data_IF_651601586691
#
_entry.id   IF_651601586691
#
_cell.length_a   1.000
_cell.length_b   1.000
_cell.length_c   1.000
_cell.angle_alpha   90.00
_cell.angle_beta   90.00
_cell.angle_gamma   90.00
#
_symmetry.space_group_name_H-M   'P 1'
#
loop_
_entity.id
_entity.type
_entity.pdbx_description
1 polymer ?
#
# COMPACT_ATOMS: atom_id res chain seq x y z
N UNK A 1 -41.44 11.26 -35.14
CA UNK A 1 -43.23 11.66 -35.52
C UNK A 1 -43.00 13.27 -34.53
N UNK A 2 -43.55 14.00 -35.20
CA UNK A 2 -44.01 15.14 -35.24
C UNK A 2 -42.52 15.99 -34.72
N UNK A 3 -42.34 16.72 -36.13
CA UNK A 3 -41.32 18.01 -36.43
C UNK A 3 -41.54 18.75 -35.74
N UNK A 4 -43.44 19.14 -35.29
CA UNK A 4 -43.83 20.39 -34.31
C UNK A 4 -43.39 20.21 -32.82
N UNK A 5 -43.02 18.88 -32.58
CA UNK A 5 -42.50 18.67 -31.03
C UNK A 5 -40.96 19.77 -31.11
N UNK A 6 -40.38 18.97 -32.01
CA UNK A 6 -38.85 19.57 -32.08
C UNK A 6 -38.66 20.55 -32.42
N UNK A 7 -39.42 21.26 -32.55
CA UNK A 7 -39.83 23.20 -32.74
C UNK A 7 -40.14 24.07 -31.58
N UNK A 8 -40.38 23.38 -30.82
CA UNK A 8 -40.50 23.66 -29.73
C UNK A 8 -39.65 23.67 -27.95
N UNK A 9 -38.88 22.50 -28.57
CA UNK A 9 -37.76 21.99 -27.74
C UNK A 9 -36.63 22.79 -28.13
N UNK A 10 -36.65 23.03 -29.39
CA UNK A 10 -35.11 24.11 -30.25
C UNK A 10 -35.63 25.89 -29.29
N UNK A 11 -36.95 26.12 -29.49
CA UNK A 11 -37.03 27.57 -28.87
C UNK A 11 -36.50 27.61 -27.62
N UNK A 12 -36.95 26.61 -26.22
CA UNK A 12 -36.46 26.51 -25.25
C UNK A 12 -35.35 26.14 -24.47
N UNK A 13 -34.14 26.13 -25.75
CA UNK A 13 -32.93 25.71 -25.72
C UNK A 13 -31.95 26.58 -25.93
N UNK A 14 -32.07 27.66 -26.09
CA UNK A 14 -30.80 28.84 -26.55
C UNK A 14 -31.19 29.87 -26.68
N UNK A 15 -31.06 30.87 -25.15
CA UNK A 15 -30.62 32.12 -24.82
C UNK A 15 -30.43 32.03 -23.03
N UNK A 16 -29.13 32.38 -22.84
CA UNK A 16 -28.69 33.47 -22.21
C UNK A 16 -28.83 33.33 -20.94
N UNK A 17 -28.11 33.10 -19.53
CA UNK A 17 -26.70 33.66 -19.21
C UNK A 17 -27.08 35.16 -18.86
N UNK A 18 -27.20 35.59 -17.73
CA UNK A 18 -26.71 36.80 -17.12
C UNK A 18 -27.19 36.78 -15.82
N UNK A 19 -26.06 36.33 -15.39
CA UNK A 19 -25.36 36.79 -13.65
C UNK A 19 -24.21 36.99 -12.99
N UNK A 20 -23.47 37.87 -13.75
CA UNK A 20 -21.93 38.02 -13.50
C UNK A 20 -22.41 39.37 -12.55
N UNK A 21 -21.44 39.44 -11.57
CA UNK A 21 -21.31 40.59 -11.04
C UNK A 21 -22.20 41.30 -9.83
N UNK A 22 -21.47 41.31 -8.46
CA UNK A 22 -20.68 41.68 -7.97
C UNK A 22 -20.14 41.90 -6.27
N UNK A 23 -18.34 41.27 -6.44
CA UNK A 23 -17.83 42.11 -5.06
C UNK A 23 -18.58 42.06 -3.85
N UNK A 24 -17.60 42.11 -2.43
CA UNK A 24 -16.10 42.29 -2.20
C UNK A 24 -16.04 41.68 -0.71
N UNK A 25 -14.71 42.04 -0.58
CA UNK A 25 -14.04 41.49 0.58
C UNK A 25 -13.80 40.74 1.56
N UNK A 26 -12.23 39.66 1.38
CA UNK A 26 -11.31 40.42 1.87
C UNK A 26 -9.67 39.21 1.26
N UNK A 27 -8.90 39.57 1.03
CA UNK A 27 -7.87 39.05 0.85
C UNK A 27 -6.94 39.58 1.46
N UNK A 28 -5.42 39.14 1.54
CA UNK A 28 -4.64 38.12 1.89
C UNK A 28 -3.81 37.72 2.45
N UNK A 29 -3.09 36.74 3.13
CA UNK A 29 -1.82 36.45 3.46
C UNK A 29 -1.28 34.46 3.23
N UNK A 30 0.00 34.82 2.81
CA UNK A 30 0.96 33.73 3.33
C UNK A 30 1.73 34.26 4.62
N UNK A 31 1.69 33.20 5.40
CA UNK A 31 3.13 32.70 6.32
C UNK A 31 2.99 31.50 6.62
N UNK A 32 4.04 30.82 6.88
CA UNK A 32 4.57 29.84 7.44
C UNK A 32 4.37 30.10 8.99
N UNK A 33 3.16 28.85 9.64
CA UNK A 33 4.31 28.80 11.24
C UNK A 33 3.47 27.43 11.60
N UNK A 34 4.52 27.10 13.10
CA UNK A 34 4.19 25.54 13.11
C UNK A 34 2.60 25.35 14.31
N UNK A 35 2.80 23.88 14.52
CA UNK A 35 2.05 23.74 16.09
C UNK A 35 0.24 23.78 16.22
N UNK A 36 -0.13 22.70 15.84
CA UNK A 36 -1.69 22.47 16.47
C UNK A 36 -1.25 21.94 17.57
N UNK A 37 -1.04 22.05 18.91
CA UNK A 37 -1.30 21.57 20.28
C UNK A 37 -2.73 20.82 20.81
N UNK A 38 -1.53 19.56 21.19
CA UNK A 38 -2.18 18.60 21.99
C UNK A 38 -3.75 18.66 22.84
N UNK A 39 -4.47 17.78 22.76
CA UNK A 39 -5.33 17.26 23.91
C UNK A 39 -5.16 16.85 24.95
N UNK A 40 -5.18 17.09 26.01
CA UNK A 40 -4.76 16.82 27.75
C UNK A 40 -4.91 15.16 27.93
N UNK A 41 -4.21 14.62 27.80
CA UNK A 41 -5.04 13.16 29.04
C UNK A 41 -3.64 13.29 30.00
N UNK A 42 -3.91 13.50 31.24
CA UNK A 42 -3.29 13.31 32.32
C UNK A 42 -2.95 11.66 33.55
N UNK A 43 -2.10 11.36 32.99
CA UNK A 43 -1.66 10.10 34.35
C UNK A 43 -0.36 9.19 33.34
N UNK A 44 0.49 9.99 33.59
CA UNK A 44 2.45 9.06 32.95
C UNK A 44 2.60 8.85 34.80
N UNK A 45 1.84 7.54 35.82
CA UNK A 45 2.86 7.82 37.06
C UNK A 45 2.52 6.09 37.16
N UNK A 46 3.00 5.35 35.96
CA UNK A 46 2.98 3.25 36.50
C UNK A 46 3.64 3.19 35.77
N UNK A 47 4.75 2.77 35.06
CA UNK A 47 5.53 1.68 34.76
C UNK A 47 7.14 1.45 34.84
N UNK A 48 7.61 1.53 36.10
CA UNK A 48 9.02 2.01 36.59
C UNK A 48 8.95 -0.16 37.01
N UNK A 49 9.92 -1.15 36.00
CA UNK A 49 10.80 -2.01 36.22
C UNK A 49 9.81 -2.94 35.29
N UNK A 50 10.34 -2.93 33.87
CA UNK A 50 10.15 -4.18 33.20
C UNK A 50 11.94 -4.57 32.93
N UNK A 51 12.56 -6.04 33.26
CA UNK A 51 14.02 -6.46 33.03
C UNK A 51 14.08 -6.19 31.60
N UNK A 52 15.71 -6.39 31.12
CA UNK A 52 16.24 -6.22 30.33
C UNK A 52 15.83 -7.53 29.13
N UNK A 53 14.83 -7.61 28.24
CA UNK A 53 14.83 -9.01 27.48
C UNK A 53 16.31 -8.91 26.67
N UNK A 54 16.38 -10.48 26.89
CA UNK A 54 17.66 -10.85 25.92
C UNK A 54 17.49 -10.62 24.97
N UNK A 55 18.29 -9.70 23.90
CA UNK A 55 18.31 -9.38 22.38
C UNK A 55 18.78 -10.68 21.96
N UNK A 56 17.54 -10.97 20.68
CA UNK A 56 17.94 -11.92 19.63
C UNK A 56 19.13 -11.19 19.07
N UNK A 57 20.20 -12.03 18.75
CA UNK A 57 21.59 -11.96 18.51
C UNK A 57 21.68 -12.52 17.20
N UNK A 58 19.83 -12.80 16.25
CA UNK A 58 20.13 -13.38 15.31
C UNK A 58 19.62 -11.98 14.15
N UNK A 59 19.04 -10.43 15.01
CA UNK A 59 18.78 -9.94 13.68
C UNK A 59 19.97 -8.81 13.43
N UNK A 60 20.59 -8.47 14.61
CA UNK A 60 22.28 -7.93 13.88
C UNK A 60 23.15 -8.74 12.83
N UNK A 61 23.30 -10.19 13.09
CA UNK A 61 24.00 -10.61 12.07
C UNK A 61 23.19 -10.74 10.57
N UNK A 62 21.78 -11.05 11.10
CA UNK A 62 20.95 -10.73 9.66
C UNK A 62 21.23 -9.03 8.97
N UNK A 63 20.86 -8.32 9.67
CA UNK A 63 21.12 -6.89 9.20
C UNK A 63 22.73 -6.87 8.60
N UNK A 64 23.21 -7.46 9.55
CA UNK A 64 25.38 -6.78 9.11
C UNK A 64 25.17 -7.90 7.59
N UNK A 65 25.09 -8.42 7.13
CA UNK A 65 24.87 -9.75 6.68
C UNK A 65 23.87 -8.80 4.93
N UNK A 66 23.14 -8.54 5.47
CA UNK A 66 22.37 -7.64 3.89
C UNK A 66 22.59 -6.44 4.17
N UNK A 67 23.24 -5.52 4.87
CA UNK A 67 23.96 -4.38 4.44
C UNK A 67 25.63 -5.24 3.24
N UNK A 68 26.19 -5.99 4.26
CA UNK A 68 27.26 -6.13 3.16
C UNK A 68 27.06 -6.92 1.67
N UNK A 69 25.93 -7.45 1.48
CA UNK A 69 25.10 -8.11 0.35
C UNK A 69 24.85 -7.36 -0.60
N UNK A 70 24.46 -6.05 -0.07
CA UNK A 70 23.59 -5.16 -0.87
C UNK A 70 24.58 -4.00 -1.42
N UNK A 71 25.80 -3.57 -0.37
CA UNK A 71 26.78 -2.91 -0.41
C UNK A 71 27.16 -3.99 -1.81
N UNK A 72 27.94 -4.82 -1.84
CA UNK A 72 28.18 -5.74 -3.41
C UNK A 72 27.69 -5.61 -4.59
N UNK A 73 26.21 -5.78 -4.14
CA UNK A 73 25.41 -5.55 -4.92
C UNK A 73 25.30 -4.18 -6.00
N UNK A 74 25.17 -3.53 -5.24
CA UNK A 74 25.47 -2.12 -5.41
C UNK A 74 26.37 -1.48 -6.21
N UNK A 75 27.81 -2.25 -5.76
CA UNK A 75 29.06 -2.17 -6.61
C UNK A 75 29.13 -2.41 -7.60
N UNK A 76 28.73 -4.11 -7.68
CA UNK A 76 28.42 -4.72 -8.89
C UNK A 76 27.39 -3.94 -10.26
N UNK A 77 26.84 -3.72 -9.63
CA UNK A 77 25.33 -2.92 -10.58
C UNK A 77 26.08 -1.45 -11.08
N UNK A 78 26.93 -0.59 -10.14
CA UNK A 78 27.53 0.68 -10.90
C UNK A 78 28.63 0.48 -11.56
N UNK A 79 29.16 -0.74 -11.64
CA UNK A 79 30.28 -1.18 -12.57
C UNK A 79 29.41 -1.01 -13.97
N UNK A 80 30.08 0.23 -15.13
CA UNK A 80 29.67 0.17 -16.50
C UNK A 80 30.22 -0.66 -17.12
N UNK A 81 30.72 -2.13 -16.91
CA UNK A 81 31.26 -3.08 -17.57
C UNK A 81 29.92 -3.63 -16.93
N UNK A 82 29.38 -4.55 -15.80
CA UNK A 82 28.01 -4.94 -15.80
C UNK A 82 26.68 -4.34 -16.62
N UNK A 83 26.62 -2.61 -16.17
CA UNK A 83 25.85 -2.39 -17.32
C UNK A 83 25.69 -2.67 -18.40
N UNK A 84 27.00 -2.35 -19.14
CA UNK A 84 26.41 -2.77 -20.83
C UNK A 84 26.74 -4.07 -20.70
N UNK A 85 27.34 -5.16 -20.26
CA UNK A 85 27.11 -6.35 -20.49
C UNK A 85 25.20 -6.88 -19.99
N UNK A 86 24.81 -6.42 -19.28
CA UNK A 86 23.08 -6.37 -18.70
C UNK A 86 22.42 -5.86 -20.32
N UNK A 87 22.62 -4.79 -20.82
CA UNK A 87 21.97 -3.94 -21.90
C UNK A 87 22.17 -4.56 -23.36
N UNK A 88 23.42 -5.35 -23.18
CA UNK A 88 24.00 -6.39 -24.53
C UNK A 88 22.86 -7.27 -24.33
N UNK A 89 22.65 -7.90 -23.30
CA UNK A 89 22.11 -9.28 -23.11
C UNK A 89 20.70 -9.22 -23.16
N UNK A 90 20.14 -7.59 -22.42
CA UNK A 90 18.61 -7.13 -23.25
C UNK A 90 18.48 -7.05 -24.70
N UNK A 91 19.68 -6.67 -25.26
CA UNK A 91 19.28 -6.16 -27.12
C UNK A 91 19.08 -7.55 -27.67
N UNK A 92 20.44 -8.46 -26.93
CA UNK A 92 20.36 -9.70 -27.61
C UNK A 92 19.01 -10.58 -27.27
N UNK A 93 18.23 -10.14 -26.10
CA UNK A 93 16.54 -10.73 -26.03
C UNK A 93 15.88 -10.32 -27.34
N UNK A 94 15.88 -8.90 -27.07
CA UNK A 94 14.77 -8.09 -28.27
C UNK A 94 15.15 -8.86 -29.66
N UNK A 95 16.57 -8.85 -29.82
CA UNK A 95 16.46 -9.01 -31.47
C UNK A 95 16.10 -10.25 -31.98
N UNK A 96 15.91 -11.83 -30.43
CA UNK A 96 14.74 -13.05 -30.76
C UNK A 96 13.58 -12.48 -31.13
N UNK A 97 12.95 -11.48 -30.83
CA UNK A 97 11.60 -11.25 -30.87
C UNK A 97 11.12 -11.06 -32.33
N UNK A 98 10.08 -11.61 -32.66
CA UNK A 98 9.23 -12.10 -34.41
C UNK A 98 8.96 -10.60 -34.40
N UNK A 99 8.24 -10.09 -33.86
CA UNK A 99 7.02 -8.86 -33.72
C UNK A 99 7.64 -7.47 -33.01
N UNK A 100 8.23 -7.43 -32.04
CA UNK A 100 8.51 -6.05 -31.07
C UNK A 100 9.91 -5.89 -30.96
N UNK A 101 10.69 -6.74 -32.33
CA UNK A 101 12.30 -5.94 -31.71
C UNK A 101 12.31 -5.06 -31.87
N UNK A 102 12.00 -3.95 -32.20
CA UNK A 102 12.26 -2.27 -32.43
C UNK A 102 11.72 -1.56 -31.01
N UNK A 103 10.53 -1.80 -30.48
CA UNK A 103 10.16 -1.23 -29.68
C UNK A 103 10.93 -2.21 -28.16
N UNK A 104 10.99 -3.03 -28.15
CA UNK A 104 11.98 -3.79 -27.48
C UNK A 104 13.17 -3.01 -27.09
N UNK A 105 13.98 -2.75 -28.28
CA UNK A 105 15.06 -2.12 -28.05
C UNK A 105 14.80 -0.91 -27.82
N UNK A 106 14.36 -0.24 -28.00
CA UNK A 106 13.83 1.01 -27.50
C UNK A 106 13.62 1.28 -25.86
N UNK A 107 12.76 -0.16 -25.42
CA UNK A 107 12.41 0.29 -23.95
C UNK A 107 13.73 -0.15 -23.69
N UNK A 108 14.61 -1.12 -24.01
CA UNK A 108 15.95 -1.21 -23.42
C UNK A 108 16.70 0.04 -22.99
N UNK A 109 17.20 0.53 -24.38
CA UNK A 109 17.58 2.15 -24.43
C UNK A 109 16.92 3.52 -23.54
N UNK A 110 15.59 3.01 -23.65
CA UNK A 110 15.37 4.22 -22.55
C UNK A 110 15.46 3.74 -20.83
N UNK A 111 15.23 2.40 -20.79
CA UNK A 111 14.46 2.15 -19.03
C UNK A 111 15.75 1.45 -18.23
N UNK A 112 16.92 0.93 -19.34
CA UNK A 112 17.98 0.32 -18.68
C UNK A 112 18.88 1.32 -17.59
N UNK A 113 19.39 2.35 -18.37
CA UNK A 113 19.95 3.45 -17.97
C UNK A 113 19.22 3.94 -17.02
N UNK A 114 17.92 4.59 -16.66
CA UNK A 114 17.30 4.75 -15.63
C UNK A 114 17.37 3.99 -14.38
N UNK A 115 17.09 3.04 -14.85
CA UNK A 115 17.38 1.73 -13.86
C UNK A 115 18.19 1.71 -13.22
N UNK A 116 19.62 1.86 -13.86
CA UNK A 116 20.74 1.78 -12.96
C UNK A 116 21.18 3.48 -12.05
N UNK A 117 20.18 4.01 -12.86
CA UNK A 117 20.65 5.23 -11.90
C UNK A 117 19.77 5.14 -10.91
N UNK A 118 18.63 4.66 -10.24
CA UNK A 118 17.68 4.66 -9.43
C UNK A 118 18.17 3.53 -8.45
N UNK A 119 19.23 2.48 -9.03
CA UNK A 119 19.65 1.62 -8.20
C UNK A 119 20.77 2.26 -7.23
N UNK A 120 21.47 2.91 -8.10
CA UNK A 120 22.77 3.56 -7.23
C UNK A 120 22.63 4.40 -6.28
N UNK A 121 21.29 5.08 -6.26
CA UNK A 121 20.93 6.14 -5.22
C UNK A 121 20.42 5.09 -4.13
N UNK A 122 20.50 4.20 -3.86
CA UNK A 122 19.87 3.09 -2.48
C UNK A 122 21.05 3.26 -2.10
N UNK A 123 20.92 2.85 -0.71
CA UNK A 123 21.95 2.87 0.52
C UNK A 123 21.71 1.27 1.03
N UNK A 124 22.34 0.75 1.29
CA UNK A 124 22.43 -0.87 2.05
C UNK A 124 21.17 -0.88 3.30
N UNK A 125 21.89 0.17 4.27
CA UNK A 125 21.15 0.15 5.26
C UNK A 125 19.67 0.49 5.34
N UNK A 126 19.33 0.98 4.65
CA UNK A 126 17.85 1.75 4.14
C UNK A 126 17.17 0.77 3.11
N UNK A 127 17.72 -0.04 2.62
CA UNK A 127 17.11 -1.45 1.77
C UNK A 127 16.96 -2.43 2.92
N UNK A 128 17.99 -2.80 3.43
CA UNK A 128 17.69 -3.56 4.97
C UNK A 128 16.67 -3.54 5.70
N UNK A 129 16.94 -2.18 6.38
CA UNK A 129 15.53 -1.66 7.25
C UNK A 129 14.34 -1.98 6.72
N UNK A 130 13.93 -1.29 5.05
CA UNK A 130 12.58 -2.07 4.44
C UNK A 130 12.04 -3.27 4.32
N UNK A 131 13.61 -4.24 4.20
CA UNK A 131 12.81 -5.52 4.39
C UNK A 131 12.89 -6.26 5.64
N UNK A 132 12.80 -5.22 6.60
CA UNK A 132 13.10 -5.98 8.53
C UNK A 132 13.97 -6.54 9.06
N UNK A 133 15.19 -6.38 7.95
CA UNK A 133 16.39 -6.97 8.47
C UNK A 133 16.96 -6.22 9.20
N UNK A 134 17.18 -5.08 9.38
CA UNK A 134 17.64 -4.28 10.93
C UNK A 134 16.38 -3.72 11.13
N UNK A 135 17.00 -3.73 12.48
CA UNK A 135 16.32 -3.19 13.53
C UNK A 135 16.28 -1.62 13.53
N UNK A 136 15.33 -0.89 13.10
CA UNK A 136 14.85 0.95 13.68
C UNK A 136 15.18 0.42 15.09
N UNK A 137 15.74 1.06 15.82
CA UNK A 137 16.22 1.37 17.28
C UNK A 137 14.70 2.36 17.70
N UNK A 138 13.66 1.93 17.23
CA UNK A 138 12.64 2.82 17.88
C UNK A 138 11.58 2.06 18.79
N UNK A 139 12.21 1.96 19.73
CA UNK A 139 11.21 1.78 21.09
C UNK A 139 9.89 1.85 21.07
N UNK A 140 9.33 2.37 20.47
CA UNK A 140 7.74 2.21 20.43
C UNK A 140 7.00 0.93 19.59
N UNK A 141 8.11 0.61 19.32
CA UNK A 141 7.35 -0.82 18.31
C UNK A 141 6.88 -1.80 19.25
N UNK A 142 7.28 -2.32 20.30
CA UNK A 142 5.92 -3.02 21.52
C UNK A 142 4.06 -2.05 21.83
N UNK A 143 4.52 -0.50 22.40
CA UNK A 143 3.44 0.05 22.50
C UNK A 143 2.99 0.39 21.13
N UNK A 144 3.79 0.41 20.02
CA UNK A 144 2.62 0.92 18.90
C UNK A 144 1.42 -0.34 18.12
N UNK A 145 2.67 -1.15 18.25
CA UNK A 145 2.33 -2.88 17.74
C UNK A 145 0.87 -3.19 18.58
N UNK A 146 0.80 -2.98 19.72
CA UNK A 146 -0.93 -3.27 20.10
C UNK A 146 -1.43 -2.46 19.25
N UNK A 147 -1.33 -1.02 19.71
CA UNK A 147 -1.85 -0.34 19.44
C UNK A 147 -2.67 0.15 17.75
N UNK A 148 -1.99 -0.21 17.22
CA UNK A 148 -1.72 -0.06 15.77
C UNK A 148 -2.41 -1.54 14.95
N UNK A 149 -2.16 -2.77 16.06
CA UNK A 149 -3.29 -4.27 15.66
C UNK A 149 -4.60 -3.74 15.98
N UNK A 150 -4.68 -2.82 17.10
CA UNK A 150 -6.43 -2.85 17.15
C UNK A 150 -6.93 -1.69 16.75
N UNK A 151 -6.16 -1.00 16.35
CA UNK A 151 -6.80 0.15 15.52
C UNK A 151 -6.80 -0.40 14.09
N UNK A 152 -5.87 -1.60 13.10
CA UNK A 152 -5.85 -2.04 12.07
C UNK A 152 -7.20 -3.04 11.94
N UNK A 153 -7.47 -3.86 13.32
CA UNK A 153 -8.24 -4.88 13.26
C UNK A 153 -9.97 -3.89 12.90
N UNK A 154 -9.73 -2.91 13.80
CA UNK A 154 -11.31 -2.09 13.64
C UNK A 154 -11.64 -1.58 12.00
N UNK A 155 -10.86 -1.19 11.45
CA UNK A 155 -10.68 -0.02 10.30
C UNK A 155 -11.51 -1.67 9.27
N UNK A 156 -10.45 -2.92 9.26
CA UNK A 156 -10.59 -4.05 8.49
C UNK A 156 -12.00 -4.17 8.65
N UNK A 157 -12.46 -4.47 10.23
CA UNK A 157 -13.65 -5.14 10.42
C UNK A 157 -15.22 -4.08 10.02
N UNK A 158 -14.44 -2.45 10.29
CA UNK A 158 -15.33 -1.32 9.59
C UNK A 158 -15.60 -1.43 7.54
N UNK A 159 -14.24 -1.89 7.17
CA UNK A 159 -14.26 -2.08 6.03
C UNK A 159 -14.81 -3.36 5.48
N UNK A 160 -14.91 -4.76 6.13
CA UNK A 160 -15.50 -5.82 6.31
C UNK A 160 -16.75 -5.56 6.38
N UNK A 161 -17.71 -4.64 6.72
CA UNK A 161 -18.89 -4.45 7.19
C UNK A 161 -19.80 -4.06 6.14
N UNK A 162 -18.89 -2.81 5.51
CA UNK A 162 -19.40 -1.93 4.71
C UNK A 162 -19.37 -2.69 3.29
N UNK A 163 -18.44 -3.26 3.12
CA UNK A 163 -18.44 -4.00 2.03
C UNK A 163 -19.14 -5.23 1.85
N UNK A 164 -19.76 -5.98 3.07
CA UNK A 164 -20.89 -6.70 3.22
C UNK A 164 -21.88 -6.07 2.73
N UNK A 165 -22.72 -4.72 3.10
CA UNK A 165 -23.99 -3.69 2.79
C UNK A 165 -23.53 -3.81 1.23
N UNK A 166 -25.40 -4.43 0.63
CA UNK A 166 -25.50 -4.29 -0.77
C UNK A 166 -25.14 -2.48 -1.30
N UNK A 167 -25.45 -1.50 -0.36
CA UNK A 167 -25.93 -0.46 -1.00
C UNK A 167 -24.36 0.28 -1.17
N UNK A 168 -23.73 0.00 -0.22
CA UNK A 168 -22.55 0.60 -0.25
C UNK A 168 -21.35 -0.22 -1.46
N UNK A 169 -21.85 -1.42 -1.53
CA UNK A 169 -21.34 -1.96 -3.42
C UNK A 169 -21.97 -1.09 -4.20
N UNK A 170 -23.03 -0.60 -4.54
CA UNK A 170 -24.11 0.18 -5.27
C UNK A 170 -23.27 1.05 -5.65
N UNK A 171 -22.79 1.92 -4.66
CA UNK A 171 -22.21 3.21 -4.51
C UNK A 171 -20.24 3.16 -4.85
N UNK A 172 -20.04 1.83 -4.63
CA UNK A 172 -18.70 2.04 -4.96
C UNK A 172 -19.17 1.80 -6.91
N UNK A 173 -19.92 0.90 -7.37
CA UNK A 173 -19.86 0.70 -8.38
C UNK A 173 -20.47 1.78 -9.54
N UNK A 174 -21.01 2.94 -8.66
CA UNK A 174 -21.58 4.16 -9.60
C UNK A 174 -20.34 5.49 -9.48
N UNK A 175 -19.93 5.20 -8.43
CA UNK A 175 -18.39 5.98 -8.20
C UNK A 175 -17.30 5.46 -9.54
N UNK A 176 -17.29 4.35 -9.83
CA UNK A 176 -16.32 3.58 -11.11
C UNK A 176 -17.45 3.72 -12.50
N UNK A 177 -18.67 4.44 -12.54
CA UNK A 177 -18.88 4.48 -13.99
C UNK A 177 -19.04 5.94 -13.76
N UNK A 178 -18.64 6.60 -12.81
CA UNK A 178 -18.84 8.25 -12.94
C UNK A 178 -17.44 8.81 -13.28
N UNK A 179 -16.29 7.72 -12.86
CA UNK A 179 -14.78 8.06 -13.15
C UNK A 179 -14.46 7.76 -14.50
N UNK A 180 -15.03 6.65 -15.09
CA UNK A 180 -15.34 6.39 -16.74
C UNK A 180 -15.55 7.09 -17.12
N UNK A 181 -16.85 7.91 -16.96
CA UNK A 181 -17.35 9.00 -17.96
C UNK A 181 -16.51 9.89 -18.42
N UNK A 182 -15.72 10.34 -17.74
CA UNK A 182 -14.42 11.55 -17.38
C UNK A 182 -13.27 10.69 -18.67
N UNK A 183 -13.21 9.52 -19.14
CA UNK A 183 -11.70 8.78 -19.77
C UNK A 183 -12.53 8.50 -21.55
N UNK A 184 -12.05 10.14 -22.01
CA UNK A 184 -12.31 10.24 -23.58
C UNK A 184 -10.91 9.61 -24.26
N UNK A 185 -11.04 9.04 -25.24
CA UNK A 185 -12.38 8.09 -25.98
C UNK A 185 -13.08 6.79 -25.33
N UNK A 186 -12.30 6.41 -24.47
CA UNK A 186 -12.67 5.06 -23.75
C UNK A 186 -13.37 5.00 -22.93
N UNK A 187 -14.42 5.95 -22.35
CA UNK A 187 -15.48 5.85 -21.48
C UNK A 187 -16.40 4.31 -21.70
N UNK A 188 -16.70 4.11 -23.20
CA UNK A 188 -17.35 3.07 -22.97
C UNK A 188 -16.77 1.59 -22.69
N UNK A 189 -15.89 1.50 -23.16
CA UNK A 189 -15.04 0.18 -22.85
C UNK A 189 -14.88 0.07 -21.26
N UNK A 190 -14.53 1.14 -20.75
CA UNK A 190 -14.10 0.99 -19.34
C UNK A 190 -15.29 0.92 -18.53
N UNK A 191 -16.83 1.18 -19.16
CA UNK A 191 -17.75 0.86 -18.64
C UNK A 191 -18.54 -0.46 -18.65
N UNK A 192 -18.11 -0.88 -19.38
CA UNK A 192 -18.26 -2.27 -19.75
C UNK A 192 -16.97 -3.45 -19.08
N UNK A 193 -16.12 -2.90 -18.68
CA UNK A 193 -15.10 -3.43 -17.68
C UNK A 193 -15.53 -3.45 -16.17
N UNK A 194 -16.42 -2.38 -15.76
CA UNK A 194 -16.53 -1.94 -14.43
C UNK A 194 -17.53 -3.01 -14.31
N UNK A 195 -18.43 -3.08 -15.64
CA UNK A 195 -19.64 -4.01 -15.01
C UNK A 195 -19.28 -5.52 -15.16
N UNK A 196 -18.44 -5.90 -15.45
CA UNK A 196 -17.83 -7.21 -15.78
C UNK A 196 -17.26 -7.54 -14.87
N UNK A 197 -16.34 -6.91 -14.17
CA UNK A 197 -15.39 -7.37 -13.29
C UNK A 197 -15.61 -6.32 -11.69
N UNK A 198 -16.16 -5.83 -11.72
CA UNK A 198 -16.08 -5.05 -10.33
C UNK A 198 -16.82 -6.16 -9.31
N UNK A 199 -18.10 -6.43 -9.60
CA UNK A 199 -18.77 -7.42 -9.28
C UNK A 199 -18.41 -8.52 -8.32
N UNK A 200 -17.52 -8.63 -9.13
CA UNK A 200 -16.32 -10.27 -8.99
C UNK A 200 -15.61 -9.69 -8.02
N UNK A 201 -14.94 -8.55 -8.59
CA UNK A 201 -13.86 -8.17 -7.33
C UNK A 201 -14.38 -8.02 -6.08
N UNK A 202 -15.75 -6.82 -6.12
CA UNK A 202 -15.80 -6.70 -4.62
C UNK A 202 -16.43 -7.89 -3.87
N UNK A 203 -17.40 -9.14 -4.05
CA UNK A 203 -17.26 -10.87 -3.58
C UNK A 203 -16.24 -11.09 -3.14
N UNK A 204 -14.47 -11.01 -4.17
CA UNK A 204 -14.15 -11.68 -3.78
C UNK A 204 -12.72 -10.62 -2.34
N UNK A 205 -12.86 -9.56 -2.73
CA UNK A 205 -12.31 -8.54 -1.92
C UNK A 205 -12.87 -9.14 0.03
N UNK A 206 -14.60 -9.29 -0.34
CA UNK A 206 -15.01 -9.70 1.07
C UNK A 206 -14.65 -10.95 1.52
N UNK A 207 -14.53 -11.96 0.65
CA UNK A 207 -14.15 -12.94 1.28
C UNK A 207 -12.64 -13.21 1.32
N UNK A 208 -11.89 -12.33 1.15
CA UNK A 208 -10.49 -12.38 1.31
C UNK A 208 -10.24 -11.95 2.60
N UNK A 209 -11.14 -10.63 2.71
CA UNK A 209 -10.97 -9.85 4.20
C UNK A 209 -11.45 -10.93 5.14
N UNK A 210 -12.57 -12.17 5.17
CA UNK A 210 -13.40 -12.57 6.37
C UNK A 210 -12.01 -13.97 6.05
N UNK A 211 -11.23 -14.34 5.39
CA UNK A 211 -10.37 -15.61 5.24
C UNK A 211 -9.01 -15.30 5.76
N UNK A 212 -8.62 -13.84 5.89
CA UNK A 212 -7.37 -13.41 6.09
C UNK A 212 -7.11 -12.65 7.21
N UNK A 213 -5.88 -12.87 7.78
CA UNK A 213 -5.72 -11.52 9.16
C UNK A 213 -5.18 -11.04 8.39
N UNK A 214 -5.78 -9.67 7.59
CA UNK A 214 -4.59 -8.57 6.67
C UNK A 214 -4.26 -7.75 7.54
N UNK A 215 -4.29 -7.95 9.09
CA UNK A 215 -3.26 -7.04 10.41
C UNK A 215 -2.37 -7.76 10.35
N UNK A 216 -2.03 -9.26 10.78
CA UNK A 216 -0.94 -9.91 10.09
C UNK A 216 -0.24 -9.48 9.19
N UNK A 217 -0.55 -9.73 7.77
CA UNK A 217 -0.77 -9.88 6.57
C UNK A 217 0.37 -8.19 6.30
N UNK A 218 -0.15 -6.86 7.03
CA UNK A 218 0.57 -5.41 6.76
C UNK A 218 1.63 -5.32 8.09
N UNK A 219 1.80 -6.56 9.00
CA UNK A 219 2.58 -6.46 10.07
C UNK A 219 1.96 -5.23 10.97
N UNK A 220 0.94 -5.03 10.97
CA UNK A 220 0.42 -4.27 12.47
C UNK A 220 0.27 -4.57 13.58
N UNK A 221 0.26 -6.42 13.25
CA UNK A 221 -0.14 -7.48 14.07
C UNK A 221 1.18 -8.06 14.56
N UNK A 222 1.84 -8.45 15.69
CA UNK A 222 2.61 -9.81 15.87
C UNK A 222 2.62 -10.75 15.22
N UNK A 223 2.92 -11.45 14.31
CA UNK A 223 2.35 -12.81 13.58
C UNK A 223 2.48 -13.97 14.95
N UNK A 224 1.22 -14.21 14.70
CA UNK A 224 0.66 -15.45 15.99
C UNK A 224 1.88 -16.47 16.21
N UNK A 225 2.11 -16.31 17.34
CA UNK A 225 3.51 -17.29 17.88
C UNK A 225 2.62 -18.04 18.90
N UNK A 226 1.88 -19.33 18.17
CA UNK A 226 1.54 -20.73 18.30
C UNK A 226 1.57 -21.30 19.71
N UNK A 227 1.04 -20.61 20.87
CA UNK A 227 0.59 -20.79 22.33
C UNK A 227 -0.20 -21.75 22.29
N UNK A 228 0.80 -23.04 22.15
CA UNK A 228 0.16 -24.52 22.37
C UNK A 228 0.01 -24.62 23.59
N UNK A 229 -1.10 -24.38 24.70
CA UNK A 229 -1.59 -25.02 25.35
C UNK A 229 -0.60 -25.52 26.42
N UNK A 230 0.29 -25.41 27.70
CA UNK A 230 0.61 -26.10 28.33
C UNK A 230 -0.16 -26.37 29.64
N UNK A 231 -1.21 -27.27 29.47
CA UNK A 231 -2.10 -27.86 30.38
C UNK A 231 -1.42 -29.00 31.43
N UNK A 232 -2.03 -28.76 32.47
CA UNK A 232 -1.03 -29.08 33.71
C UNK A 232 -0.90 -30.79 34.06
N UNK A 233 0.07 -31.54 33.43
CA UNK A 233 0.05 -32.78 34.14
C UNK A 233 -0.12 -33.17 35.56
N UNK A 234 -1.37 -33.78 35.68
CA UNK A 234 -1.63 -34.46 37.09
C UNK A 234 -0.58 -35.36 37.68
N UNK A 235 -0.08 -34.93 38.44
CA UNK A 235 1.05 -35.29 39.04
C UNK A 235 0.81 -36.76 39.86
N UNK A 236 0.74 -38.27 39.41
CA UNK A 236 -0.62 -38.99 40.31
C UNK A 236 1.39 -39.45 40.95
N UNK A 237 1.62 -39.77 42.43
CA UNK A 237 2.23 -40.01 43.32
C UNK A 237 2.30 -41.38 43.22
N UNK A 238 3.66 -41.81 42.61
CA UNK A 238 3.91 -43.63 43.14
C UNK A 238 4.94 -43.58 44.44
N UNK A 239 4.08 -44.07 45.54
CA UNK A 239 5.02 -44.42 46.36
C UNK A 239 5.32 -46.05 46.65
N UNK A 240 5.97 -46.21 46.83
CA UNK A 240 6.67 -47.66 46.92
C UNK A 240 6.64 -48.27 48.08
N UNK A 241 7.02 -49.76 48.74
CA UNK A 241 6.71 -50.26 49.29
C UNK A 241 5.89 -50.70 50.79
N UNK A 242 5.40 -51.53 50.84
CA UNK A 242 5.74 -53.07 50.80
C UNK A 242 4.60 -53.74 50.54
#
# INVERSE_FOLDING_TARGET
MDLRLCLCLFILGSSWCCAARELAVLNPLITETEDVSVLQINNLEELRQVQPLEEVNGNEQLCTLCEEYTAKALNYMDNNKTQTEIIDRLHKSCSKMRFYKEECAILVDYYAPLFFLQINKMKPENFCQQFGLCEQVVIISQVLSGKNCDLCHKVVTEAESKLKDPDTRLEILELLLKACGAIKPYAKKCKKLVFEFAPVILINAEQFLEQNDICAILHACEPAVDKEQASPMKQTSLHSAS
#
